data_IF_074831334539
#
_entry.id   IF_074831334539
#
_cell.length_a   1.000
_cell.length_b   1.000
_cell.length_c   1.000
_cell.angle_alpha   90.00
_cell.angle_beta   90.00
_cell.angle_gamma   90.00
#
_symmetry.space_group_name_H-M   'P 1'
#
loop_
_entity.id
_entity.type
_entity.pdbx_description
1 polymer ?
#
# COMPACT_ATOMS: atom_id res chain seq x y z
N UNK A 1 -7.23 16.48 42.84
CA UNK A 1 -8.44 15.94 41.80
C UNK A 1 -7.27 14.92 41.42
N UNK A 2 -7.53 13.07 41.53
CA UNK A 2 -6.60 12.35 40.58
C UNK A 2 -6.63 12.19 39.32
N UNK A 3 -6.05 12.82 38.81
CA UNK A 3 -5.88 12.64 37.19
C UNK A 3 -6.07 10.82 36.95
N UNK A 4 -6.82 10.50 35.78
CA UNK A 4 -6.62 9.36 35.83
C UNK A 4 -5.21 9.17 35.49
N UNK A 5 -4.84 7.68 36.01
CA UNK A 5 -3.51 7.25 35.10
C UNK A 5 -3.88 7.11 34.20
N UNK A 6 -1.93 7.94 33.33
CA UNK A 6 -1.94 7.81 31.81
C UNK A 6 -1.93 6.72 31.39
N UNK A 7 -1.85 5.49 31.64
CA UNK A 7 -2.03 3.89 31.03
C UNK A 7 -4.00 3.27 31.48
N UNK A 8 -4.23 4.00 32.29
CA UNK A 8 -5.37 3.67 31.85
C UNK A 8 -6.83 4.42 30.84
N UNK A 9 -6.23 5.57 30.55
CA UNK A 9 -6.71 6.55 29.34
C UNK A 9 -6.15 5.63 27.95
N UNK A 10 -4.80 5.63 27.94
CA UNK A 10 -4.44 4.42 26.92
C UNK A 10 -4.98 3.33 26.19
N UNK A 11 -5.43 2.42 27.46
CA UNK A 11 -6.16 1.49 27.87
C UNK A 11 -7.77 1.81 26.49
N UNK A 12 -8.41 3.25 27.28
CA UNK A 12 -9.56 3.55 26.97
C UNK A 12 -9.64 3.71 25.34
N UNK A 13 -8.44 4.44 24.91
CA UNK A 13 -8.15 4.92 23.80
C UNK A 13 -8.23 3.32 22.62
N UNK A 14 -7.09 2.65 23.19
CA UNK A 14 -7.20 1.13 22.58
C UNK A 14 -8.53 0.35 22.17
N UNK A 15 -9.55 0.37 23.70
CA UNK A 15 -10.91 -0.35 23.79
C UNK A 15 -11.87 0.62 22.76
N UNK A 16 -11.71 1.65 22.64
CA UNK A 16 -12.27 2.49 21.95
C UNK A 16 -11.94 2.72 20.23
N UNK A 17 -10.91 2.12 19.73
CA UNK A 17 -10.16 1.77 18.21
C UNK A 17 -9.82 3.01 18.00
N UNK A 18 -9.44 3.96 19.12
CA UNK A 18 -8.42 5.34 18.60
C UNK A 18 -7.52 4.83 18.42
N UNK A 19 -6.59 4.14 19.15
CA UNK A 19 -5.50 3.43 18.85
C UNK A 19 -5.35 1.93 18.25
N UNK A 20 -4.72 1.94 17.01
CA UNK A 20 -5.54 0.77 15.92
C UNK A 20 -4.70 -0.53 16.07
N UNK A 21 -3.19 0.36 16.79
CA UNK A 21 -1.86 -0.70 16.86
C UNK A 21 -0.91 0.12 17.06
N UNK A 22 0.45 -0.46 17.43
CA UNK A 22 2.00 -0.49 17.25
C UNK A 22 2.67 -0.69 16.79
N UNK A 23 3.74 0.27 15.69
CA UNK A 23 4.11 -0.66 15.31
C UNK A 23 5.83 -0.14 15.15
N UNK A 24 6.33 -0.77 14.54
CA UNK A 24 8.24 -0.43 14.12
C UNK A 24 8.62 0.52 13.19
N UNK A 25 8.88 1.67 13.23
CA UNK A 25 9.47 2.49 11.40
C UNK A 25 11.31 1.41 11.49
N UNK A 26 11.14 0.60 10.14
CA UNK A 26 12.94 -0.12 10.11
C UNK A 26 12.82 1.59 9.13
N UNK A 27 14.45 1.57 8.99
CA UNK A 27 15.10 2.15 7.84
C UNK A 27 15.16 0.83 6.84
N UNK A 28 14.76 1.35 6.02
CA UNK A 28 14.77 0.50 4.29
C UNK A 28 16.14 0.76 3.47
N UNK A 29 16.92 1.42 3.83
CA UNK A 29 18.18 1.57 3.26
C UNK A 29 19.04 0.65 4.22
N UNK A 30 19.12 0.33 4.92
CA UNK A 30 19.95 -0.85 5.45
C UNK A 30 19.14 -1.80 5.67
N UNK A 31 17.74 -2.55 5.44
CA UNK A 31 17.42 -3.25 4.76
C UNK A 31 17.51 -4.14 3.28
N UNK A 32 18.10 -2.72 2.48
CA UNK A 32 18.58 -3.13 1.01
C UNK A 32 17.32 -2.91 0.23
N UNK A 33 16.08 -1.98 1.00
CA UNK A 33 14.76 -1.71 0.02
C UNK A 33 15.13 -0.25 0.06
N UNK A 34 15.74 0.01 -1.03
CA UNK A 34 16.11 1.31 -1.68
C UNK A 34 15.11 2.56 -1.73
N UNK A 35 14.99 1.38 -3.16
CA UNK A 35 13.86 2.01 -4.59
C UNK A 35 12.51 2.03 -3.73
N UNK A 36 12.00 3.48 -3.74
CA UNK A 36 10.56 4.15 -3.25
C UNK A 36 9.81 4.26 -5.04
N UNK A 37 8.43 3.28 -5.10
CA UNK A 37 8.12 3.86 -6.31
C UNK A 37 6.67 4.13 -6.26
N UNK A 38 5.87 5.02 -6.77
CA UNK A 38 4.84 5.45 -6.89
C UNK A 38 3.69 4.96 -8.10
N UNK A 39 2.67 4.34 -8.10
CA UNK A 39 2.62 3.80 -9.17
C UNK A 39 1.42 4.10 -9.58
N UNK A 40 0.82 4.76 -10.88
CA UNK A 40 -0.57 4.91 -10.60
C UNK A 40 -1.64 3.94 -11.69
N UNK A 41 -2.26 3.17 -11.37
CA UNK A 41 -3.29 1.93 -12.04
C UNK A 41 -4.36 2.99 -12.59
N UNK A 42 -4.54 2.33 -14.02
CA UNK A 42 -5.99 2.51 -14.73
C UNK A 42 -6.44 1.18 -14.85
N UNK A 43 -7.64 0.72 -14.45
CA UNK A 43 -8.18 -0.62 -15.04
C UNK A 43 -9.07 -0.31 -16.10
N UNK A 44 -8.53 -1.10 -16.71
CA UNK A 44 -9.36 -1.04 -18.36
C UNK A 44 -10.90 -1.08 -18.11
N UNK A 45 -11.32 -2.14 -17.10
CA UNK A 45 -12.50 -2.24 -16.95
C UNK A 45 -13.26 -1.95 -15.43
N UNK A 46 -13.87 -1.24 -15.11
CA UNK A 46 -14.28 -0.63 -14.02
C UNK A 46 -15.72 -1.66 -13.67
N UNK A 47 -15.34 -2.59 -13.39
CA UNK A 47 -16.42 -3.26 -13.15
C UNK A 47 -16.28 -3.31 -11.60
N UNK A 48 -16.92 -4.01 -10.64
CA UNK A 48 -16.94 -4.66 -8.98
C UNK A 48 -15.95 -5.40 -9.02
N UNK A 49 -16.26 -6.62 -10.18
CA UNK A 49 -15.03 -7.83 -9.98
C UNK A 49 -13.49 -7.26 -10.61
N UNK A 50 -13.58 -6.72 -11.07
CA UNK A 50 -12.24 -6.41 -11.30
C UNK A 50 -11.39 -5.69 -10.09
N UNK A 51 -12.21 -4.43 -9.28
CA UNK A 51 -11.95 -3.75 -8.41
C UNK A 51 -11.51 -5.07 -7.26
N UNK A 52 -12.49 -5.94 -7.12
CA UNK A 52 -11.89 -7.05 -6.00
C UNK A 52 -10.99 -7.65 -6.30
N UNK A 53 -10.84 -8.45 -7.91
CA UNK A 53 -9.37 -9.01 -7.92
C UNK A 53 -8.48 -8.22 -7.75
N UNK A 54 -8.19 -7.33 -8.39
CA UNK A 54 -7.42 -5.97 -8.37
C UNK A 54 -6.81 -6.16 -6.76
N UNK A 55 -7.40 -5.64 -5.58
CA UNK A 55 -7.52 -5.80 -4.32
C UNK A 55 -6.51 -6.54 -4.06
N UNK A 56 -7.44 -8.11 -3.84
CA UNK A 56 -7.26 -9.07 -3.69
C UNK A 56 -5.11 -9.41 -4.15
N UNK A 57 -5.14 -9.39 -5.47
CA UNK A 57 -3.40 -9.07 -5.75
C UNK A 57 -2.31 -8.26 -5.55
N UNK A 58 -3.20 -7.14 -5.43
CA UNK A 58 -2.39 -6.48 -4.31
C UNK A 58 -1.98 -6.67 -3.11
N UNK A 59 -2.88 -7.23 -2.40
CA UNK A 59 -3.13 -7.55 -0.74
C UNK A 59 -2.08 -8.55 -0.77
N UNK A 60 -2.15 -9.37 -1.68
CA UNK A 60 -0.74 -10.60 -1.84
C UNK A 60 0.56 -10.66 -1.71
N UNK A 61 1.11 -8.73 -2.14
CA UNK A 61 2.19 -8.63 -2.31
C UNK A 61 2.90 -7.50 -1.30
N UNK A 62 4.00 -8.36 -0.55
CA UNK A 62 4.35 -7.64 0.45
C UNK A 62 5.24 -6.68 0.22
N UNK A 63 5.39 -6.11 -1.30
CA UNK A 63 6.62 -5.30 -1.44
C UNK A 63 5.35 -3.85 -1.37
N UNK A 64 4.21 -4.11 -1.74
CA UNK A 64 3.12 -2.92 -1.39
C UNK A 64 2.73 -2.27 -0.38
N UNK A 65 3.10 -1.56 0.09
CA UNK A 65 2.89 -0.75 1.45
C UNK A 65 1.28 0.16 1.73
N UNK A 66 1.27 0.46 0.45
CA UNK A 66 0.10 1.47 0.96
C UNK A 66 -0.91 1.02 -0.62
N UNK A 67 -2.00 1.11 -0.83
CA UNK A 67 -3.02 0.77 -2.00
C UNK A 67 -4.05 2.11 -1.20
N UNK A 68 -3.77 2.95 -3.00
CA UNK A 68 -4.98 3.72 -2.47
C UNK A 68 -6.00 4.09 -3.46
N UNK A 69 -7.53 3.85 -3.54
CA UNK A 69 -8.43 4.15 -4.38
C UNK A 69 -8.59 5.60 -4.54
N UNK A 70 -8.69 6.57 -5.99
CA UNK A 70 -8.72 7.30 -5.85
C UNK A 70 -9.58 8.14 -6.94
N UNK A 71 -10.22 9.24 -6.57
CA UNK A 71 -11.14 9.58 -7.74
C UNK A 71 -10.75 10.84 -8.18
N UNK A 72 -10.16 10.25 -9.64
CA UNK A 72 -9.39 11.25 -10.63
C UNK A 72 -8.60 10.56 -11.98
N UNK A 73 -8.03 10.87 -12.46
CA UNK A 73 -7.38 10.42 -13.99
C UNK A 73 -6.54 9.00 -13.78
N UNK A 74 -6.94 8.27 -12.84
CA UNK A 74 -6.12 7.15 -12.55
C UNK A 74 -7.31 6.16 -10.99
N UNK A 75 -7.05 5.29 -11.12
CA UNK A 75 -8.39 4.25 -10.52
C UNK A 75 -7.86 4.31 -8.70
N UNK A 76 -6.04 4.11 -8.98
CA UNK A 76 -5.36 3.29 -7.85
C UNK A 76 -3.89 3.77 -7.95
N UNK A 77 -3.46 4.31 -6.76
CA UNK A 77 -2.08 4.85 -6.08
C UNK A 77 -1.57 3.91 -5.26
N UNK A 78 -0.52 3.28 -5.89
CA UNK A 78 0.34 1.78 -4.86
C UNK A 78 1.66 3.26 -4.25
N UNK A 79 1.82 2.54 -3.26
CA UNK A 79 3.32 2.89 -3.15
C UNK A 79 4.18 1.75 -3.00
N UNK A 80 5.12 1.37 -3.02
CA UNK A 80 6.11 0.27 -3.71
C UNK A 80 7.16 -0.05 -3.51
N UNK A 81 7.79 -0.31 -1.97
CA UNK A 81 8.87 -0.65 -1.64
C UNK A 81 9.39 -1.50 -2.26
N UNK A 82 10.56 -1.85 -2.64
CA UNK A 82 11.78 -2.66 -3.55
C UNK A 82 13.01 -2.62 -3.00
N UNK A 83 14.15 -3.57 -3.98
CA UNK A 83 15.31 -3.40 -3.24
C UNK A 83 16.07 -2.31 -5.03
N UNK A 84 15.50 -2.64 -6.21
CA UNK A 84 16.18 -2.29 -6.64
C UNK A 84 15.29 -2.61 -8.28
N UNK A 85 15.93 -1.40 -9.53
CA UNK A 85 14.66 -1.38 -10.29
C UNK A 85 14.10 -2.99 -11.27
N UNK A 86 14.73 -3.90 -11.14
CA UNK A 86 14.85 -5.12 -11.30
C UNK A 86 13.81 -5.88 -11.01
N UNK A 87 14.00 -5.77 -9.39
CA UNK A 87 12.93 -6.35 -8.70
C UNK A 87 11.44 -5.47 -8.91
N UNK A 88 11.42 -4.16 -9.07
CA UNK A 88 10.82 -3.39 -9.71
C UNK A 88 9.98 -4.30 -11.17
N UNK A 89 10.44 -4.72 -11.85
CA UNK A 89 10.08 -4.73 -13.37
C UNK A 89 9.44 -6.14 -13.15
N UNK A 90 9.94 -6.87 -12.33
CA UNK A 90 9.56 -8.57 -11.94
C UNK A 90 8.04 -8.44 -11.70
N UNK A 91 7.92 -7.07 -10.32
CA UNK A 91 6.83 -7.40 -9.30
C UNK A 91 5.75 -6.56 -10.32
N UNK A 92 5.72 -5.29 -11.19
CA UNK A 92 5.07 -5.10 -12.43
C UNK A 92 5.08 -6.38 -13.48
N UNK A 93 5.38 -7.29 -13.93
CA UNK A 93 5.19 -8.21 -14.92
C UNK A 93 4.18 -9.13 -13.92
N UNK A 94 4.52 -9.62 -13.00
CA UNK A 94 3.52 -10.44 -11.49
C UNK A 94 2.12 -9.85 -11.46
N UNK A 95 1.86 -8.84 -11.26
CA UNK A 95 1.21 -7.94 -10.83
C UNK A 95 0.15 -7.13 -12.07
N UNK A 96 0.81 -6.67 -12.67
CA UNK A 96 0.48 -5.93 -14.18
C UNK A 96 -0.35 -6.97 -15.03
N UNK A 97 1.12 -7.83 -15.59
CA UNK A 97 1.00 -8.61 -16.55
C UNK A 97 -0.13 -9.88 -16.56
N UNK A 98 -0.28 -9.99 -15.04
CA UNK A 98 -1.57 -11.15 -14.51
C UNK A 98 -3.01 -10.72 -15.10
N UNK A 99 -3.04 -9.43 -14.93
CA UNK A 99 -4.14 -8.67 -15.40
C UNK A 99 -4.42 -7.72 -16.73
N UNK A 100 -5.15 -8.91 -18.01
CA UNK A 100 -4.72 -7.78 -18.88
C UNK A 100 -5.95 -6.60 -18.86
N UNK A 101 -5.81 -6.04 -18.28
CA UNK A 101 -7.08 -4.83 -17.69
C UNK A 101 -6.04 -3.69 -17.16
N UNK A 102 -4.95 -3.25 -17.33
CA UNK A 102 -4.36 -1.85 -16.59
C UNK A 102 -3.21 -1.29 -18.24
N UNK A 103 -3.62 0.24 -17.93
CA UNK A 103 -3.26 1.42 -18.59
C UNK A 103 -2.38 2.06 -17.44
N UNK A 104 -0.87 2.29 -18.14
CA UNK A 104 -0.03 2.40 -16.76
C UNK A 104 0.63 3.82 -16.96
N UNK A 105 0.79 4.65 -16.04
CA UNK A 105 1.26 5.83 -15.71
C UNK A 105 2.46 5.97 -14.58
N UNK A 106 3.71 6.17 -14.70
CA UNK A 106 4.61 6.05 -13.64
C UNK A 106 5.16 7.41 -13.16
N UNK A 107 4.73 7.67 -12.03
CA UNK A 107 5.43 9.17 -11.71
C UNK A 107 7.01 8.06 -10.88
N UNK A 108 8.20 9.06 -11.19
CA UNK A 108 9.57 8.69 -10.75
C UNK A 108 9.35 9.66 -9.60
N UNK A 109 9.59 9.93 -8.19
CA UNK A 109 10.27 10.83 -7.50
C UNK A 109 11.87 10.88 -7.25
#
# INVERSE_FOLDING_TARGET
SPSPRPLERIRRLEAAGFITGYFARLNARRLGLGLLVYVEVTLDRTTPEAFERFKDMVAAQDEIMECHMVAGGFDYLLKVRVKDMERYRTLLGETIAGSAACSRRTATS
#
